data_IF_881038173291
#
_entry.id   IF_881038173291
#
_cell.length_a   1.000
_cell.length_b   1.000
_cell.length_c   1.000
_cell.angle_alpha   90.00
_cell.angle_beta   90.00
_cell.angle_gamma   90.00
#
_symmetry.space_group_name_H-M   'P 1'
#
loop_
_entity.id
_entity.type
_entity.pdbx_description
1 polymer ?
#
# COMPACT_ATOMS: atom_id res chain seq x y z
N UNK A 1 10.88 25.96 0.81
CA UNK A 1 9.93 24.73 0.73
C UNK A 1 10.38 23.93 -0.30
N UNK A 2 10.62 22.47 -0.26
CA UNK A 2 11.34 21.88 -1.52
C UNK A 2 10.09 21.74 -1.94
N UNK A 3 9.87 21.56 -3.45
CA UNK A 3 9.12 20.85 -3.94
C UNK A 3 8.85 19.41 -4.45
N UNK A 4 9.06 18.71 -3.14
CA UNK A 4 9.22 17.12 -3.77
C UNK A 4 8.35 16.66 -4.30
N UNK A 5 9.06 16.35 -5.42
CA UNK A 5 7.66 15.55 -6.83
C UNK A 5 7.11 14.75 -6.54
N UNK A 6 5.98 14.34 -6.72
CA UNK A 6 5.03 13.51 -6.58
C UNK A 6 4.58 13.21 -7.75
N UNK A 7 4.72 11.52 -8.09
CA UNK A 7 4.05 10.99 -8.88
C UNK A 7 2.65 10.07 -9.39
N UNK A 8 2.27 9.90 -9.63
CA UNK A 8 0.72 8.82 -9.29
C UNK A 8 0.91 7.56 -10.42
N UNK A 9 1.01 6.81 -9.46
CA UNK A 9 1.00 4.83 -10.24
C UNK A 9 -0.58 4.17 -9.97
N UNK A 10 -0.62 3.41 -10.86
CA UNK A 10 -1.79 2.88 -10.72
C UNK A 10 -1.31 1.16 -10.75
N UNK A 11 -1.82 0.64 -9.58
CA UNK A 11 -1.44 -0.54 -9.39
C UNK A 11 -1.62 -1.39 -10.64
N UNK A 12 -0.68 -2.51 -10.74
CA UNK A 12 -1.59 -3.92 -11.52
C UNK A 12 -2.45 -4.62 -10.60
N UNK A 13 -2.95 -5.35 -11.38
CA UNK A 13 -3.97 -6.30 -11.65
C UNK A 13 -3.64 -7.03 -10.26
N UNK A 14 -2.61 -7.70 -10.42
CA UNK A 14 -1.65 -9.05 -9.56
C UNK A 14 -0.17 -8.08 -9.12
N UNK A 15 -0.91 -8.58 -7.62
CA UNK A 15 0.53 -8.39 -6.63
C UNK A 15 1.33 -9.68 -6.21
N UNK A 16 1.20 -9.93 -7.01
CA UNK A 16 1.79 -11.69 -6.67
C UNK A 16 2.86 -11.82 -7.13
N UNK A 17 3.65 -13.02 -6.91
CA UNK A 17 5.32 -13.10 -7.13
C UNK A 17 5.75 -13.69 -8.49
N UNK A 18 4.86 -13.89 -9.29
CA UNK A 18 4.81 -13.52 -11.28
C UNK A 18 5.11 -12.11 -11.74
N UNK A 19 4.88 -10.72 -10.10
CA UNK A 19 4.87 -9.24 -11.18
C UNK A 19 5.70 -9.29 -9.57
N UNK A 20 5.86 -9.54 -8.87
CA UNK A 20 6.73 -8.77 -7.76
C UNK A 20 7.74 -7.85 -8.23
N UNK A 21 9.02 -8.72 -8.97
CA UNK A 21 10.43 -7.85 -9.79
C UNK A 21 10.13 -7.12 -10.60
N UNK A 22 9.28 -6.97 -11.29
CA UNK A 22 8.63 -5.87 -12.27
C UNK A 22 7.98 -4.30 -11.35
N UNK A 23 7.12 -4.99 -10.38
CA UNK A 23 6.53 -4.02 -9.06
C UNK A 23 7.84 -3.17 -8.35
N UNK A 24 8.51 -4.09 -7.76
CA UNK A 24 9.55 -3.64 -7.44
C UNK A 24 10.79 -2.38 -7.89
N UNK A 25 10.95 -2.82 -9.16
CA UNK A 25 12.02 -1.87 -9.63
C UNK A 25 11.70 -1.15 -10.53
N UNK A 26 10.11 -1.02 -10.62
CA UNK A 26 9.08 0.73 -11.07
C UNK A 26 9.02 1.08 -9.65
N UNK A 27 8.91 0.69 -8.65
CA UNK A 27 8.47 1.86 -7.40
C UNK A 27 10.16 2.01 -6.77
N UNK A 28 11.14 1.16 -7.24
CA UNK A 28 12.41 1.26 -6.43
C UNK A 28 13.07 2.89 -7.75
N UNK A 29 12.64 2.82 -9.35
CA UNK A 29 12.90 4.04 -9.97
C UNK A 29 12.41 5.40 -9.80
N UNK A 30 11.23 5.29 -8.81
CA UNK A 30 10.93 6.65 -8.54
C UNK A 30 11.84 6.90 -6.79
N UNK A 31 11.38 6.21 -5.86
CA UNK A 31 11.88 5.91 -4.04
C UNK A 31 13.29 6.32 -4.03
N UNK A 32 14.31 5.75 -4.80
CA UNK A 32 15.17 6.14 -5.21
C UNK A 32 15.73 7.31 -5.65
N UNK A 33 15.00 8.32 -6.13
CA UNK A 33 14.96 9.96 -6.41
C UNK A 33 14.25 10.44 -5.56
N UNK A 34 13.79 9.60 -4.56
CA UNK A 34 13.11 10.97 -3.47
C UNK A 34 11.55 11.40 -3.82
N UNK A 35 11.26 10.87 -4.85
CA UNK A 35 10.02 10.87 -5.29
C UNK A 35 9.26 10.25 -4.39
N UNK A 36 7.21 11.52 -3.96
CA UNK A 36 6.54 11.14 -3.67
C UNK A 36 5.39 10.03 -4.20
N UNK A 37 5.38 9.41 -4.26
CA UNK A 37 4.31 7.72 -4.50
C UNK A 37 3.31 8.04 -4.10
N UNK A 38 1.91 7.89 -4.50
CA UNK A 38 0.59 7.93 -4.61
C UNK A 38 0.47 6.67 -5.41
N UNK A 39 0.00 5.36 -5.03
CA UNK A 39 -0.55 4.22 -5.43
C UNK A 39 -1.63 3.62 -5.49
N UNK A 40 -2.33 3.72 -6.74
CA UNK A 40 -4.03 3.52 -6.60
C UNK A 40 -4.48 2.26 -7.07
N UNK A 41 -4.64 1.86 -5.99
CA UNK A 41 -5.37 0.55 -6.28
C UNK A 41 -6.30 -0.48 -6.74
N UNK A 42 -7.67 0.70 -7.49
CA UNK A 42 -8.99 0.41 -7.79
C UNK A 42 -8.68 -0.51 -8.78
N UNK A 43 -7.61 -0.72 -9.75
CA UNK A 43 -7.98 -2.21 -10.30
C UNK A 43 -6.86 -3.09 -9.50
N UNK A 44 -6.64 -3.24 -8.60
CA UNK A 44 -5.88 -4.33 -8.14
C UNK A 44 -7.03 -5.49 -7.92
N UNK A 45 -7.04 -7.00 -8.23
CA UNK A 45 -7.57 -8.04 -7.98
C UNK A 45 -7.15 -8.89 -7.04
N UNK A 46 -5.50 -9.21 -7.22
CA UNK A 46 -5.32 -10.27 -6.23
C UNK A 46 -3.87 -9.72 -5.44
N UNK A 47 -3.75 -9.95 -4.56
CA UNK A 47 -2.54 -9.94 -3.81
C UNK A 47 -2.12 -11.13 -2.88
N UNK A 48 -0.73 -11.66 -3.13
CA UNK A 48 -0.43 -13.08 -2.48
C UNK A 48 0.31 -12.26 -1.34
N UNK A 49 1.05 -13.13 -0.39
CA UNK A 49 1.98 -12.63 0.36
C UNK A 49 3.18 -11.94 0.13
N UNK A 50 3.50 -12.34 -1.05
CA UNK A 50 4.89 -11.84 -1.89
C UNK A 50 4.39 -10.16 -1.80
N UNK A 51 3.63 -10.39 -2.55
CA UNK A 51 2.77 -8.74 -3.02
C UNK A 51 2.54 -8.06 -1.84
N UNK A 52 2.17 -8.51 -0.83
CA UNK A 52 1.74 -8.09 0.55
C UNK A 52 3.37 -7.44 1.56
N UNK A 53 4.18 -8.09 1.06
CA UNK A 53 5.50 -7.93 1.98
C UNK A 53 6.28 -6.75 1.22
N UNK A 54 6.11 -6.88 -0.11
CA UNK A 54 6.56 -5.86 -1.15
C UNK A 54 5.93 -4.46 -0.49
N UNK A 55 4.90 -4.42 -0.57
CA UNK A 55 3.74 -2.82 -0.11
C UNK A 55 4.44 -2.79 1.45
N UNK A 56 4.50 -3.54 2.73
CA UNK A 56 5.45 -3.85 3.72
C UNK A 56 6.76 -2.67 3.73
N UNK A 57 6.87 -3.37 2.86
CA UNK A 57 8.66 -3.37 2.88
C UNK A 57 8.90 -1.24 1.82
N UNK A 58 7.95 -1.02 1.26
CA UNK A 58 8.28 -0.18 0.69
C UNK A 58 7.07 1.27 1.75
N UNK A 59 6.54 0.67 2.58
CA UNK A 59 6.14 1.97 3.81
C UNK A 59 7.11 1.92 4.67
N UNK A 60 8.06 0.68 5.10
CA UNK A 60 8.94 1.35 5.91
C UNK A 60 10.06 1.87 5.31
N UNK A 61 10.24 2.07 3.85
CA UNK A 61 11.52 2.17 3.53
C UNK A 61 10.97 3.73 3.29
N UNK A 62 9.91 4.20 2.85
CA UNK A 62 9.48 5.46 2.66
C UNK A 62 9.41 6.17 4.01
N UNK A 63 8.88 5.63 5.21
CA UNK A 63 9.03 6.14 6.22
C UNK A 63 10.43 6.62 7.18
N UNK A 64 11.23 5.74 6.91
CA UNK A 64 12.44 5.78 7.41
C UNK A 64 13.25 7.13 6.25
N UNK A 65 13.31 6.69 5.05
CA UNK A 65 13.43 7.88 4.23
C UNK A 65 12.77 9.39 4.08
N UNK A 66 12.04 9.67 4.91
CA UNK A 66 11.10 11.05 5.07
C UNK A 66 10.19 11.12 3.85
N UNK A 67 10.12 9.73 2.64
CA UNK A 67 9.38 9.77 1.68
C UNK A 67 8.01 9.73 1.66
N UNK A 68 7.61 10.65 1.37
CA UNK A 68 5.41 9.90 0.97
C UNK A 68 5.71 8.82 0.00
N UNK A 69 4.82 8.04 0.87
CA UNK A 69 4.13 6.94 0.18
C UNK A 69 2.62 6.72 0.62
N UNK A 70 1.56 6.74 0.01
CA UNK A 70 -0.08 6.62 0.22
C UNK A 70 -0.52 5.85 -1.01
N UNK A 71 -1.44 5.01 0.02
CA UNK A 71 -1.77 3.90 -1.14
C UNK A 71 -3.34 4.59 -1.20
N UNK A 72 -4.17 4.27 -2.03
CA UNK A 72 -5.41 4.89 -2.63
C UNK A 72 -6.26 4.19 -3.62
N UNK A 73 -7.78 4.15 -3.01
CA UNK A 73 -8.59 3.62 -3.82
C UNK A 73 -8.22 2.02 -3.57
N UNK A 74 -8.26 1.63 -2.29
CA UNK A 74 -7.97 -0.01 -1.73
C UNK A 74 -9.30 -0.56 -2.83
N UNK A 75 -8.44 -1.80 -3.34
CA UNK A 75 -9.59 -2.74 -3.94
C UNK A 75 -10.05 -3.65 -3.07
N UNK A 76 -11.20 -4.50 -2.78
CA UNK A 76 -11.77 -5.56 -2.87
C UNK A 76 -10.03 -6.66 -2.01
N UNK A 77 -9.26 -7.14 -3.01
CA UNK A 77 -8.19 -7.83 -2.48
C UNK A 77 -7.19 -7.25 -1.40
N UNK A 78 -7.00 -5.72 -1.58
CA UNK A 78 -6.17 -4.96 -0.82
C UNK A 78 -6.68 -5.21 0.81
N UNK A 79 -8.14 -4.29 0.65
CA UNK A 79 -9.31 -4.23 1.99
C UNK A 79 -9.22 -6.25 2.71
N UNK A 80 -9.21 -7.33 2.11
CA UNK A 80 -9.55 -8.51 2.38
C UNK A 80 -7.81 -8.90 2.92
N UNK A 81 -6.65 -8.32 2.32
CA UNK A 81 -5.47 -9.05 2.63
C UNK A 81 -4.99 -8.19 3.91
N UNK A 82 -5.56 -6.48 4.12
CA UNK A 82 -5.04 -5.77 5.12
C UNK A 82 -6.20 -6.81 6.18
N UNK A 83 -6.83 -6.93 6.35
CA UNK A 83 -7.82 -7.58 7.48
C UNK A 83 -7.18 -8.42 7.84
N UNK A 84 -6.90 -9.50 6.97
CA UNK A 84 -6.55 -11.02 7.44
C UNK A 84 -4.56 -10.60 8.13
N UNK A 85 -4.34 -10.12 7.79
CA UNK A 85 -3.20 -9.66 8.52
C UNK A 85 -2.84 -8.71 9.69
N UNK A 86 -4.33 -8.23 9.66
CA UNK A 86 -4.74 -7.36 11.21
C UNK A 86 -3.70 -5.91 10.76
N UNK A 87 -3.55 -5.58 9.24
CA UNK A 87 -2.05 -4.12 9.51
C UNK A 87 -2.77 -3.74 9.08
N UNK A 88 -4.00 -2.75 8.85
CA UNK A 88 -4.53 -1.54 8.58
C UNK A 88 -3.81 -0.25 9.45
N UNK A 89 -3.88 -0.22 10.35
CA UNK A 89 -2.82 0.85 11.25
C UNK A 89 -1.67 1.18 10.69
N UNK A 90 -0.70 -0.12 10.09
CA UNK A 90 0.62 -0.26 10.12
C UNK A 90 0.73 0.65 8.63
N UNK A 91 -0.08 0.35 7.71
CA UNK A 91 -0.17 1.24 6.33
C UNK A 91 -0.34 2.75 6.48
N UNK A 92 -1.46 3.02 7.80
CA UNK A 92 -1.71 3.96 8.04
C UNK A 92 -2.07 5.02 7.08
N UNK A 93 -2.71 4.81 5.72
CA UNK A 93 -3.71 5.29 4.77
C UNK A 93 -5.03 5.38 5.33
N UNK A 94 -5.48 6.21 4.70
CA UNK A 94 -7.06 6.75 5.45
C UNK A 94 -7.90 5.20 4.50
N UNK A 95 -8.31 3.91 4.89
CA UNK A 95 -9.18 3.51 4.51
C UNK A 95 -10.80 4.05 4.41
N UNK A 96 -11.25 3.83 3.02
CA UNK A 96 -12.91 4.34 3.04
C UNK A 96 -13.57 3.43 2.81
N UNK A 97 -14.27 2.40 3.30
CA UNK A 97 -14.96 1.62 3.48
C UNK A 97 -16.62 1.88 3.05
N UNK A 98 -17.63 1.00 2.35
CA UNK A 98 -18.89 1.44 2.56
C UNK A 98 -19.68 0.50 3.45
N UNK A 99 -20.92 0.87 3.52
CA UNK A 99 -21.44 0.25 5.14
C UNK A 99 -20.93 -1.10 4.71
N UNK A 100 -21.78 -1.93 3.04
CA UNK A 100 -21.82 -3.60 3.39
C UNK A 100 -20.02 -3.93 3.98
N UNK A 101 -19.01 -3.50 3.37
CA UNK A 101 -17.60 -3.54 3.66
C UNK A 101 -17.01 -3.58 4.78
N UNK A 102 -18.30 -3.17 5.70
CA UNK A 102 -17.44 -3.12 7.50
C UNK A 102 -17.66 -4.78 8.03
N UNK A 103 -18.74 -5.56 7.63
CA UNK A 103 -19.11 -6.34 7.66
C UNK A 103 -18.57 -7.85 7.21
N UNK A 104 -18.18 -7.46 5.86
CA UNK A 104 -17.44 -8.41 4.80
C UNK A 104 -15.79 -8.58 5.62
N UNK A 105 -15.12 -7.10 5.13
CA UNK A 105 -13.77 -7.32 5.76
C UNK A 105 -12.95 -7.38 6.79
N UNK A 106 -13.70 -7.39 7.59
CA UNK A 106 -13.79 -8.12 9.53
C UNK A 106 -12.54 -7.16 9.66
N UNK A 107 -12.44 -5.67 9.45
CA UNK A 107 -11.05 -4.91 10.22
C UNK A 107 -11.45 -4.61 11.80
N UNK A 108 -11.31 -5.83 12.00
CA UNK A 108 -11.85 -5.81 13.97
C UNK A 108 -10.28 -5.81 14.50
N UNK A 109 -9.08 -5.90 13.94
CA UNK A 109 -7.67 -5.64 14.38
C UNK A 109 -6.32 -4.80 13.66
N UNK A 110 -5.80 -4.43 14.45
CA UNK A 110 -4.57 -3.62 13.76
C UNK A 110 -4.94 -2.22 13.41
N UNK A 111 -6.36 -2.10 13.93
CA UNK A 111 -6.74 -0.44 13.82
C UNK A 111 -5.83 0.60 14.09
N UNK A 112 -4.96 0.63 15.59
CA UNK A 112 -4.16 0.96 16.34
C UNK A 112 -3.16 1.70 15.32
N UNK A 113 -2.46 3.23 14.78
CA UNK A 113 -1.67 3.65 13.72
C UNK A 113 -0.23 2.85 14.48
N UNK A 114 0.56 2.04 13.93
CA UNK A 114 1.83 2.20 14.15
C UNK A 114 2.67 3.06 13.85
N UNK A 115 3.56 3.27 14.38
CA UNK A 115 4.49 4.37 14.00
C UNK A 115 5.91 3.62 13.78
N UNK A 116 6.59 3.47 12.37
CA UNK A 116 7.85 3.17 12.24
C UNK A 116 8.66 3.64 12.60
N UNK A 117 9.19 3.67 13.86
CA UNK A 117 10.43 4.38 14.20
C UNK A 117 11.61 4.00 13.46
#
# INVERSE_FOLDING_TARGET
>A
MDKTKVVKLTAVEEFTLGNIVNIHETLSSYFHKKMNVILDFSSNREIDTSGFQLLLYWKKYAAAHKIGFRIVNHSSALLSTLGTFGSVGLFGDKVHLQPGDREQYGLNYGLKKEVFS
#
